data_IF_130310284968
#
_entry.id   IF_130310284968
#
_cell.length_a   1.000
_cell.length_b   1.000
_cell.length_c   1.000
_cell.angle_alpha   90.00
_cell.angle_beta   90.00
_cell.angle_gamma   90.00
#
_symmetry.space_group_name_H-M   'P 1'
#
loop_
_entity.id
_entity.type
_entity.pdbx_description
1 polymer ?
#
# COMPACT_ATOMS: atom_id res chain seq x y z
N UNK A 1 2.18 -11.33 27.79
CA UNK A 1 1.63 -11.53 26.20
C UNK A 1 0.10 -10.65 26.28
N UNK A 2 0.08 -9.72 25.31
CA UNK A 2 -1.03 -8.24 25.32
C UNK A 2 -2.19 -9.43 24.73
N UNK A 3 -3.17 -9.31 25.66
CA UNK A 3 -4.40 -9.64 25.54
C UNK A 3 -4.63 -8.62 24.07
N UNK A 4 -4.90 -9.18 22.67
CA UNK A 4 -6.00 -8.50 22.01
C UNK A 4 -7.17 -8.26 21.70
N UNK A 5 -7.71 -7.24 21.43
CA UNK A 5 -9.14 -7.17 21.23
C UNK A 5 -9.81 -7.74 19.93
N UNK A 6 -9.45 -7.66 19.33
CA UNK A 6 -9.79 -8.79 18.26
C UNK A 6 -9.88 -10.07 18.67
N UNK A 7 -11.16 -10.99 18.95
CA UNK A 7 -11.46 -12.00 19.24
C UNK A 7 -12.38 -13.04 18.94
N UNK A 8 -12.72 -12.89 17.94
CA UNK A 8 -13.03 -13.89 16.78
C UNK A 8 -12.94 -13.77 15.07
N UNK A 9 -13.25 -14.61 14.28
CA UNK A 9 -12.93 -14.43 13.02
C UNK A 9 -13.61 -13.30 11.96
N UNK A 10 -14.89 -13.65 12.73
CA UNK A 10 -15.88 -12.42 12.29
C UNK A 10 -15.06 -10.69 12.29
N UNK A 11 -14.83 -10.32 13.48
CA UNK A 11 -14.07 -9.36 13.52
C UNK A 11 -12.85 -9.39 13.13
N UNK A 12 -12.35 -9.92 12.27
CA UNK A 12 -10.75 -9.98 11.44
C UNK A 12 -11.61 -10.39 10.11
N UNK A 13 -12.61 -10.22 9.93
CA UNK A 13 -12.94 -10.19 8.41
C UNK A 13 -13.17 -8.77 8.33
N UNK A 14 -14.00 -7.89 9.37
CA UNK A 14 -14.50 -6.83 9.35
C UNK A 14 -13.64 -5.70 9.59
N UNK A 15 -12.30 -6.26 10.16
CA UNK A 15 -10.96 -5.31 10.17
C UNK A 15 -10.19 -5.21 8.68
N UNK A 16 -10.02 -6.23 8.05
CA UNK A 16 -9.70 -6.83 6.57
C UNK A 16 -10.47 -5.64 5.57
N UNK A 17 -11.78 -5.44 5.56
CA UNK A 17 -13.12 -4.97 4.77
C UNK A 17 -12.89 -3.53 5.42
N UNK A 18 -12.56 -3.40 6.61
CA UNK A 18 -12.45 -1.60 6.88
C UNK A 18 -11.00 -1.11 6.30
N UNK A 19 -10.24 -1.97 6.61
CA UNK A 19 -8.70 -1.73 6.12
C UNK A 19 -8.96 -1.01 4.32
N UNK A 20 -9.41 -2.46 3.66
CA UNK A 20 -9.44 -2.21 2.03
C UNK A 20 -10.56 -1.30 2.08
N UNK A 21 -11.52 -0.63 2.69
CA UNK A 21 -12.30 0.28 2.33
C UNK A 21 -11.36 1.74 2.37
N UNK A 22 -10.73 1.88 2.85
CA UNK A 22 -9.79 3.34 3.19
C UNK A 22 -8.66 3.15 2.36
N UNK A 23 -7.91 2.52 1.82
CA UNK A 23 -6.64 2.33 1.10
C UNK A 23 -6.91 3.66 -0.06
N UNK A 24 -6.06 4.08 -0.58
CA UNK A 24 -5.80 4.41 -1.77
C UNK A 24 -5.67 3.95 -3.03
N UNK A 25 -5.22 2.66 -2.91
CA UNK A 25 -3.99 1.94 -3.95
C UNK A 25 -4.73 0.19 -3.50
N UNK A 26 -4.61 -0.77 -4.69
CA UNK A 26 -4.68 -2.12 -4.23
C UNK A 26 -3.79 -2.70 -3.40
N UNK A 27 -3.84 -3.19 -2.09
CA UNK A 27 -3.08 -3.58 -1.21
C UNK A 27 -2.24 -5.42 -2.06
N UNK A 28 -0.97 -5.46 -1.80
CA UNK A 28 0.24 -6.51 -2.04
C UNK A 28 -0.39 -7.15 -0.91
N UNK A 29 -0.08 -8.72 -1.16
CA UNK A 29 -0.71 -9.54 0.16
C UNK A 29 0.43 -9.04 1.24
N UNK A 30 1.69 -9.01 1.18
CA UNK A 30 2.49 -8.40 2.21
C UNK A 30 1.48 -7.03 3.04
N UNK A 31 1.20 -5.96 2.24
CA UNK A 31 0.73 -4.88 3.02
C UNK A 31 -0.36 -5.40 3.53
N UNK A 32 -1.09 -6.34 3.07
CA UNK A 32 -2.87 -6.52 3.67
C UNK A 32 -2.51 -7.52 4.81
N UNK A 33 -1.12 -7.92 4.37
CA UNK A 33 -0.97 -8.78 6.04
C UNK A 33 -0.47 -7.72 7.50
N UNK A 34 0.60 -6.73 6.61
CA UNK A 34 1.13 -5.97 7.86
C UNK A 34 0.10 -4.93 8.54
N UNK A 35 -0.88 -4.65 7.79
CA UNK A 35 -2.03 -3.26 7.75
C UNK A 35 -2.62 -4.25 8.78
N UNK A 36 -3.27 -5.66 8.35
CA UNK A 36 -4.50 -6.54 9.40
C UNK A 36 -4.03 -6.81 10.65
N UNK A 37 -2.68 -7.30 11.15
CA UNK A 37 -1.91 -8.03 11.74
C UNK A 37 -1.74 -6.69 12.79
N UNK A 38 -2.13 -5.73 12.86
CA UNK A 38 -1.98 -4.78 13.96
C UNK A 38 -2.74 -5.01 15.54
N UNK A 39 -3.41 -6.38 15.70
CA UNK A 39 -3.79 -6.61 17.05
C UNK A 39 -3.00 -7.57 16.83
N UNK A 40 -2.42 -7.73 18.07
CA UNK A 40 -2.18 -9.09 18.97
C UNK A 40 -2.79 -10.33 18.89
N UNK A 41 -4.24 -10.28 19.04
CA UNK A 41 -5.41 -11.38 19.01
C UNK A 41 -5.35 -12.08 17.82
N UNK A 42 -5.06 -11.67 16.53
CA UNK A 42 -4.96 -12.19 15.71
C UNK A 42 -4.24 -13.05 15.13
N UNK A 43 -4.65 -14.67 14.80
CA UNK A 43 -3.58 -15.23 14.62
C UNK A 43 -3.51 -15.75 12.78
N UNK A 44 -2.58 -15.49 11.93
CA UNK A 44 -2.13 -15.59 10.74
C UNK A 44 -2.76 -16.92 10.43
N UNK A 45 -3.08 -18.05 10.85
CA UNK A 45 -3.95 -18.88 10.07
C UNK A 45 -5.38 -18.62 9.91
N UNK A 46 -6.14 -17.59 11.18
CA UNK A 46 -7.48 -17.40 10.96
C UNK A 46 -7.00 -16.22 9.90
N UNK A 47 -6.48 -15.14 9.71
CA UNK A 47 -6.18 -14.01 9.12
C UNK A 47 -6.13 -14.35 7.40
N UNK A 48 -5.26 -15.77 7.08
CA UNK A 48 -5.43 -16.09 6.12
C UNK A 48 -6.77 -16.91 5.71
N UNK A 49 -7.22 -17.75 6.12
CA UNK A 49 -8.64 -18.38 6.30
C UNK A 49 -9.90 -17.14 5.43
N UNK A 50 -9.33 -16.35 6.59
CA UNK A 50 -10.49 -14.90 6.22
C UNK A 50 -10.56 -14.05 4.99
N UNK A 51 -9.33 -14.19 4.59
CA UNK A 51 -8.94 -13.69 3.98
C UNK A 51 -9.51 -14.48 2.67
N UNK A 52 -8.85 -15.62 2.09
CA UNK A 52 -9.83 -16.21 1.25
C UNK A 52 -10.99 -16.34 1.46
N UNK A 53 -11.79 -16.23 2.35
CA UNK A 53 -13.05 -16.50 2.85
C UNK A 53 -13.78 -15.08 2.02
N UNK A 54 -13.03 -13.89 2.41
CA UNK A 54 -13.58 -12.36 1.80
C UNK A 54 -13.52 -12.86 -0.22
N UNK A 55 -12.16 -13.35 -0.53
CA UNK A 55 -12.21 -13.63 -1.82
C UNK A 55 -13.02 -14.38 -2.39
N UNK A 56 -13.38 -15.39 -2.19
CA UNK A 56 -14.65 -16.52 -2.27
C UNK A 56 -16.04 -16.08 -2.12
N UNK A 57 -15.91 -15.02 -1.20
CA UNK A 57 -17.54 -14.81 -1.08
C UNK A 57 -17.84 -12.63 -1.78
N UNK A 58 -16.72 -12.62 -2.88
CA UNK A 58 -16.43 -11.67 -3.57
C UNK A 58 -16.80 -10.26 -2.78
N UNK A 59 -16.40 -10.30 -1.48
CA UNK A 59 -15.98 -8.74 -1.27
C UNK A 59 -14.64 -8.30 -0.98
N UNK A 60 -14.00 -9.23 -1.40
CA UNK A 60 -12.55 -8.75 -2.09
C UNK A 60 -12.25 -9.51 -3.74
N UNK A 61 -11.69 -9.05 -4.38
CA UNK A 61 -10.89 -9.34 -5.35
C UNK A 61 -9.54 -8.91 -5.64
N UNK A 62 -8.87 -10.16 -6.56
CA UNK A 62 -7.68 -10.08 -6.91
C UNK A 62 -7.59 -9.59 -8.23
N UNK A 63 -6.53 -8.60 -8.38
CA UNK A 63 -6.08 -7.95 -9.59
C UNK A 63 -5.36 -9.08 -10.64
N UNK A 64 -4.93 -8.46 -11.29
CA UNK A 64 -4.34 -9.68 -12.17
C UNK A 64 -2.66 -9.43 -11.87
N UNK A 65 -1.74 -8.62 -11.16
CA UNK A 65 -1.19 -8.36 -10.44
C UNK A 65 -0.85 -8.80 -9.02
N UNK A 66 -2.06 -9.69 -8.37
CA UNK A 66 -2.50 -9.91 -7.49
C UNK A 66 -2.59 -9.59 -5.88
N UNK A 67 -3.33 -7.79 -6.22
CA UNK A 67 -3.36 -7.52 -5.20
C UNK A 67 -4.85 -7.09 -4.86
N UNK A 68 -4.83 -6.98 -3.39
CA UNK A 68 -6.46 -6.85 -3.05
C UNK A 68 -7.30 -5.57 -3.25
N UNK A 69 -8.21 -5.44 -3.90
CA UNK A 69 -8.89 -4.42 -3.78
C UNK A 69 -10.68 -5.10 -3.69
N UNK A 70 -11.58 -3.75 -2.92
CA UNK A 70 -12.72 -4.10 -2.49
C UNK A 70 -13.91 -4.01 -3.43
N UNK A 71 -14.51 -4.92 -3.34
CA UNK A 71 -15.64 -5.18 -4.21
C UNK A 71 -16.81 -4.13 -3.43
N UNK A 72 -17.70 -3.30 -4.12
CA UNK A 72 -19.30 -2.66 -4.34
C UNK A 72 -19.69 -3.24 -2.90
N UNK A 73 -19.81 -4.81 -3.04
CA UNK A 73 -20.53 -5.71 -1.81
C UNK A 73 -19.75 -5.41 -0.35
N UNK A 74 -18.27 -5.33 -0.74
CA UNK A 74 -17.18 -5.63 0.74
C UNK A 74 -17.33 -4.16 0.86
N UNK A 75 -17.39 -3.15 0.05
CA UNK A 75 -17.82 -1.81 0.75
C UNK A 75 -19.04 -1.57 1.49
N UNK A 76 -19.86 -2.21 0.90
CA UNK A 76 -21.46 -1.89 1.75
C UNK A 76 -21.57 -2.77 3.27
N UNK A 77 -20.77 -3.87 3.00
CA UNK A 77 -20.39 -4.46 4.20
C UNK A 77 -19.68 -3.77 5.31
N UNK A 78 -18.34 -3.24 4.93
CA UNK A 78 -17.17 -2.39 5.59
C UNK A 78 -18.54 -1.27 6.71
N UNK A 79 -19.31 -0.43 5.95
CA UNK A 79 -20.08 0.42 6.30
C UNK A 79 -20.95 0.09 7.26
N UNK A 80 -21.55 -1.39 7.32
CA UNK A 80 -22.48 -1.44 8.83
C UNK A 80 -21.79 -2.49 9.27
N UNK A 81 -20.45 -3.06 9.07
CA UNK A 81 -19.80 -3.98 10.40
C UNK A 81 -19.04 -2.38 11.19
N UNK A 82 -18.28 -1.39 10.87
CA UNK A 82 -17.41 -1.18 11.03
C UNK A 82 -17.96 -0.35 12.61
N UNK A 83 -19.14 -0.49 13.18
CA UNK A 83 -19.15 -0.24 14.35
C UNK A 83 -19.21 -1.04 15.70
N UNK A 84 -19.02 -2.61 15.10
CA UNK A 84 -18.57 -3.54 15.78
C UNK A 84 -16.97 -4.07 15.72
N UNK A 85 -16.20 -2.83 15.54
CA UNK A 85 -14.94 -3.00 15.45
C UNK A 85 -14.56 -2.14 16.75
N UNK A 86 -13.52 -2.78 17.74
CA UNK A 86 -13.63 -2.00 19.09
C UNK A 86 -12.88 -0.28 18.79
N UNK A 87 -12.91 -0.07 19.49
CA UNK A 87 -12.56 1.94 19.41
C UNK A 87 -10.86 1.93 19.02
N UNK A 88 -10.39 0.94 19.76
CA UNK A 88 -8.86 1.16 20.06
C UNK A 88 -8.45 0.36 18.42
N UNK A 89 -8.80 -0.67 18.10
CA UNK A 89 -8.47 -1.27 16.66
C UNK A 89 -8.69 -0.42 15.51
N UNK A 90 -10.05 0.33 15.67
CA UNK A 90 -10.24 1.34 14.62
C UNK A 90 -9.18 2.38 14.35
N UNK A 91 -8.79 3.01 15.73
CA UNK A 91 -7.93 3.93 15.93
C UNK A 91 -6.36 3.38 15.29
N UNK A 92 -6.17 2.74 15.47
CA UNK A 92 -4.85 2.10 14.88
C UNK A 92 -4.55 1.73 13.91
N UNK A 93 -6.10 1.04 13.25
CA UNK A 93 -5.96 1.21 12.05
C UNK A 93 -5.86 1.98 11.44
N UNK A 94 -6.66 3.04 11.49
CA UNK A 94 -6.59 4.97 10.56
C UNK A 94 -5.21 5.17 11.00
N UNK A 95 -4.87 5.26 12.07
CA UNK A 95 -3.20 5.85 12.40
C UNK A 95 -2.10 4.74 10.84
N UNK A 96 -2.41 3.38 11.01
CA UNK A 96 -1.61 2.70 10.00
C UNK A 96 -1.88 3.22 8.64
N UNK A 97 -3.31 3.33 8.10
CA UNK A 97 -3.90 3.20 6.50
C UNK A 97 -3.27 4.26 6.27
N UNK A 98 -3.62 5.65 7.06
CA UNK A 98 -3.06 7.35 6.94
C UNK A 98 -1.74 7.34 6.56
N UNK A 99 -0.60 6.82 7.31
CA UNK A 99 0.65 6.51 7.16
C UNK A 99 0.58 5.43 5.70
N UNK A 100 0.06 4.71 5.86
CA UNK A 100 0.32 3.52 3.87
C UNK A 100 -0.42 4.92 2.81
N UNK A 101 -1.53 5.66 3.48
CA UNK A 101 -2.02 6.08 2.30
C UNK A 101 -0.99 7.43 1.59
N UNK A 102 -0.28 8.09 2.50
CA UNK A 102 0.82 9.32 2.80
C UNK A 102 2.02 8.57 1.75
N UNK A 103 2.44 7.15 1.95
CA UNK A 103 3.79 6.60 1.30
C UNK A 103 2.98 6.20 0.04
N UNK A 104 1.95 5.82 -0.38
CA UNK A 104 1.07 5.72 -1.75
C UNK A 104 1.22 6.55 -2.52
N UNK A 105 0.95 7.81 -2.23
CA UNK A 105 0.70 9.09 -2.67
C UNK A 105 2.20 9.75 -2.91
N UNK A 106 3.04 9.87 -2.13
CA UNK A 106 4.56 9.69 -2.12
C UNK A 106 5.15 9.21 -3.25
N UNK A 107 5.20 7.75 -3.67
CA UNK A 107 5.28 6.70 -4.80
C UNK A 107 4.54 7.57 -5.81
N UNK A 108 3.54 7.68 -5.91
CA UNK A 108 2.80 8.71 -7.19
C UNK A 108 3.51 9.48 -7.57
N UNK A 109 3.95 10.61 -6.55
CA UNK A 109 4.56 11.71 -6.99
C UNK A 109 6.21 11.51 -7.29
N UNK A 110 6.52 10.79 -6.38
CA UNK A 110 8.22 10.90 -6.95
C UNK A 110 8.44 9.53 -7.90
N UNK A 111 8.65 9.60 -9.02
CA UNK A 111 8.88 8.74 -10.05
C UNK A 111 10.20 8.83 -10.34
N UNK A 112 11.05 7.40 -10.56
CA UNK A 112 12.53 7.37 -11.25
C UNK A 112 12.01 6.20 -11.99
N UNK A 113 13.10 6.28 -13.39
CA UNK A 113 12.74 5.22 -14.20
C UNK A 113 14.53 5.23 -14.84
N UNK A 114 14.95 4.44 -14.78
CA UNK A 114 16.37 3.71 -15.12
C UNK A 114 16.08 3.02 -17.00
N UNK A 115 16.81 3.27 -17.90
CA UNK A 115 16.44 2.64 -19.01
C UNK A 115 18.07 2.56 -19.41
N UNK A 116 18.53 0.98 -20.07
CA UNK A 116 19.85 1.08 -21.48
C UNK A 116 19.45 1.50 -22.48
N UNK A 117 20.54 2.42 -22.65
CA UNK A 117 20.78 2.60 -24.20
C UNK A 117 21.45 1.21 -24.90
N UNK A 118 21.53 2.00 -26.35
CA UNK A 118 22.09 0.94 -27.53
C UNK A 118 23.49 0.91 -27.34
N UNK A 119 23.97 1.72 -26.41
CA UNK A 119 25.63 1.87 -26.35
C UNK A 119 25.93 1.38 -25.48
N UNK A 120 24.83 0.74 -24.49
CA UNK A 120 25.51 0.34 -23.21
C UNK A 120 25.59 1.35 -21.90
N UNK A 121 25.10 2.92 -22.31
CA UNK A 121 25.18 3.71 -21.24
C UNK A 121 23.51 3.50 -20.44
N UNK A 122 23.24 4.34 -19.66
CA UNK A 122 21.60 4.35 -19.26
C UNK A 122 21.65 5.54 -19.17
N UNK A 123 19.98 6.02 -19.50
CA UNK A 123 19.26 7.66 -19.06
C UNK A 123 18.43 7.08 -17.57
N UNK A 124 18.84 8.32 -17.01
CA UNK A 124 18.03 7.60 -15.56
C UNK A 124 16.75 9.47 -15.34
N UNK A 125 15.49 9.10 -15.38
CA UNK A 125 14.73 9.96 -15.50
C UNK A 125 14.31 9.85 -14.27
N UNK A 126 14.29 11.17 -13.42
CA UNK A 126 13.60 11.27 -12.35
C UNK A 126 12.55 12.46 -12.52
N UNK A 127 11.34 12.35 -12.02
CA UNK A 127 9.77 12.90 -12.22
C UNK A 127 9.34 13.33 -11.07
N UNK A 128 8.89 14.72 -10.71
CA UNK A 128 8.22 14.87 -9.36
C UNK A 128 6.97 15.45 -9.96
N UNK A 129 5.77 14.71 -9.91
CA UNK A 129 3.90 15.44 -9.66
C UNK A 129 3.02 15.65 -8.68
N UNK A 130 2.62 16.52 -8.98
CA UNK A 130 1.35 16.28 -7.66
C UNK A 130 0.18 15.69 -8.71
N UNK A 131 -1.24 16.19 -7.92
CA UNK A 131 -2.47 15.62 -8.70
C UNK A 131 -3.00 16.82 -10.15
N UNK A 132 -2.08 17.49 -10.43
CA UNK A 132 -2.49 18.27 -11.67
C UNK A 132 -1.55 18.47 -12.51
N UNK A 133 -0.37 18.55 -12.16
CA UNK A 133 1.13 18.56 -13.24
C UNK A 133 2.23 18.22 -12.49
N UNK A 134 2.82 17.82 -13.67
CA UNK A 134 4.64 17.89 -13.93
C UNK A 134 5.19 19.08 -13.32
N UNK A 135 5.82 18.61 -12.06
CA UNK A 135 6.57 19.62 -11.75
C UNK A 135 7.97 19.59 -11.84
N UNK A 136 8.60 18.36 -12.29
CA UNK A 136 9.76 18.40 -12.78
C UNK A 136 10.18 17.15 -13.59
N UNK A 137 10.73 17.04 -14.28
CA UNK A 137 11.46 15.74 -15.27
C UNK A 137 12.88 16.59 -15.41
N UNK A 138 13.65 15.84 -14.99
CA UNK A 138 14.82 15.43 -15.09
C UNK A 138 15.64 14.03 -15.83
N UNK A 139 16.28 14.45 -17.01
CA UNK A 139 16.96 13.06 -17.63
C UNK A 139 18.50 13.37 -17.70
N UNK A 140 19.46 12.46 -16.85
CA UNK A 140 20.67 12.07 -17.01
C UNK A 140 21.47 10.79 -17.51
N UNK A 141 22.26 11.17 -18.36
CA UNK A 141 22.88 9.82 -18.95
C UNK A 141 24.31 10.09 -18.18
N UNK A 142 24.21 8.48 -17.59
CA UNK A 142 25.25 7.95 -16.65
C UNK A 142 25.88 7.06 -17.22
N UNK A 143 27.09 6.27 -17.58
CA UNK A 143 28.39 5.41 -17.48
C UNK A 143 27.38 3.74 -17.86
N UNK A 144 27.11 3.86 -16.03
CA UNK A 144 26.92 2.54 -15.48
C UNK A 144 26.22 1.98 -14.96
N UNK A 145 25.61 1.06 -14.86
CA UNK A 145 23.87 0.93 -13.99
C UNK A 145 24.02 0.94 -12.82
N UNK A 146 25.19 0.50 -11.91
CA UNK A 146 25.03 1.05 -10.15
C UNK A 146 24.60 2.27 -10.22
N UNK A 147 25.35 3.77 -10.94
CA UNK A 147 24.98 4.87 -10.87
C UNK A 147 23.90 5.14 -11.04
N UNK A 148 22.77 4.55 -12.16
CA UNK A 148 21.95 5.17 -12.35
C UNK A 148 21.08 4.68 -11.40
N UNK A 149 21.57 3.49 -10.76
CA UNK A 149 20.18 2.55 -9.86
C UNK A 149 20.56 3.55 -8.81
N UNK A 150 21.42 4.29 -8.29
CA UNK A 150 21.79 4.87 -6.85
C UNK A 150 21.45 6.52 -7.35
N UNK A 151 21.19 6.54 -8.46
CA UNK A 151 20.71 8.24 -8.57
C UNK A 151 19.06 8.28 -8.37
N UNK A 152 18.52 6.87 -9.15
CA UNK A 152 16.87 6.97 -8.65
C UNK A 152 16.64 7.16 -7.49
N UNK A 153 17.39 5.08 -6.76
CA UNK A 153 17.26 5.21 -5.17
C UNK A 153 17.54 6.89 -4.07
N UNK A 154 18.33 7.42 -4.21
CA UNK A 154 18.29 8.80 -3.41
C UNK A 154 16.86 9.52 -4.01
N UNK A 155 17.12 9.55 -5.48
CA UNK A 155 15.83 10.36 -5.14
C UNK A 155 14.43 10.25 -4.76
N UNK A 156 13.88 8.76 -4.88
CA UNK A 156 12.99 8.07 -4.21
C UNK A 156 12.92 8.81 -2.58
N UNK A 157 14.06 8.67 -2.44
CA UNK A 157 14.08 8.45 -0.63
C UNK A 157 14.17 10.33 -0.50
N UNK A 158 15.05 11.46 -0.91
CA UNK A 158 15.28 12.48 -0.74
C UNK A 158 14.93 13.25 -1.47
N UNK A 159 14.02 13.50 -2.52
CA UNK A 159 13.36 14.07 -3.57
C UNK A 159 13.78 15.52 -3.30
N UNK A 160 13.36 15.98 -1.99
CA UNK A 160 14.01 17.29 -1.99
C UNK A 160 15.26 17.51 -1.90
N UNK A 161 16.25 17.04 -1.76
CA UNK A 161 17.70 17.71 -2.22
C UNK A 161 17.89 17.68 -3.50
N UNK A 162 16.99 17.45 -4.30
CA UNK A 162 17.31 18.08 -5.94
C UNK A 162 16.49 19.47 -6.16
N UNK A 163 15.30 19.53 -5.16
CA UNK A 163 14.36 20.82 -5.54
C UNK A 163 14.23 21.78 -4.59
N UNK A 164 15.51 21.76 -3.30
CA UNK A 164 15.09 22.51 -2.66
C UNK A 164 16.67 23.69 -3.36
#
# INVERSE_FOLDING_TARGET
MGIGFIQDKLEIKFLILYIAARVTEPLAPAEMQDLTMCDDGIDYFDYAECLNDLVKTEHLRLTEDGRYVITEKGLKNSQICESSLPYSVRQRSDKNIAAYNKEALRRAQVQSHVTERDNGTYTVTLALRDDVDELMELRLMVADRATADGLAQRFQQEPEKLYA
#
